data_IF_669931144372
#
_entry.id   IF_669931144372
#
_cell.length_a   1.000
_cell.length_b   1.000
_cell.length_c   1.000
_cell.angle_alpha   90.00
_cell.angle_beta   90.00
_cell.angle_gamma   90.00
#
_symmetry.space_group_name_H-M   'P 1'
#
loop_
_entity.id
_entity.type
_entity.pdbx_description
1 polymer ?
#
# COMPACT_ATOMS: atom_id res chain seq x y z
N UNK A 1 -24.82 -13.27 -8.75
CA UNK A 1 -24.75 -11.92 -9.79
C UNK A 1 -23.36 -12.85 -10.73
N UNK A 2 -23.24 -12.89 -11.68
CA UNK A 2 -21.87 -13.22 -12.12
C UNK A 2 -21.82 -12.37 -13.40
N UNK A 3 -20.59 -11.15 -12.62
CA UNK A 3 -20.70 -10.03 -13.90
C UNK A 3 -19.45 -10.50 -14.64
N UNK A 4 -20.08 -10.30 -16.10
CA UNK A 4 -19.01 -10.66 -18.01
C UNK A 4 -17.79 -9.74 -17.30
N UNK A 5 -16.72 -10.27 -17.05
CA UNK A 5 -15.20 -9.01 -16.97
C UNK A 5 -14.68 -9.16 -18.62
N UNK A 6 -14.83 -7.88 -18.97
CA UNK A 6 -14.18 -7.13 -20.62
C UNK A 6 -12.79 -7.02 -20.64
N UNK A 7 -12.11 -7.38 -21.47
CA UNK A 7 -10.56 -7.12 -21.48
C UNK A 7 -10.73 -5.79 -22.40
N UNK A 8 -10.57 -4.62 -21.11
CA UNK A 8 -10.15 -3.43 -21.99
C UNK A 8 -8.83 -3.07 -22.24
N UNK A 9 -8.28 -2.91 -23.81
CA UNK A 9 -6.95 -2.77 -24.17
C UNK A 9 -6.76 -0.86 -24.27
N UNK A 10 -6.71 -0.91 -22.87
CA UNK A 10 -6.61 0.80 -22.70
C UNK A 10 -4.55 1.01 -22.17
N UNK A 11 -3.98 1.63 -22.91
CA UNK A 11 -3.14 2.23 -23.23
C UNK A 11 -2.95 3.77 -21.94
N UNK A 12 -2.61 3.67 -20.33
CA UNK A 12 -2.49 4.91 -19.70
C UNK A 12 -2.07 5.70 -20.05
N UNK A 13 -2.21 7.14 -20.00
CA UNK A 13 -1.58 7.83 -19.74
C UNK A 13 -0.16 7.94 -19.14
N UNK A 14 0.69 8.75 -19.46
CA UNK A 14 2.10 8.59 -18.12
C UNK A 14 1.54 9.62 -17.00
N UNK A 15 0.57 10.44 -16.97
CA UNK A 15 0.25 11.44 -15.80
C UNK A 15 -0.73 10.22 -15.35
N UNK A 16 -1.39 9.25 -15.61
CA UNK A 16 -2.37 8.41 -15.39
C UNK A 16 -1.31 7.05 -14.58
N UNK A 17 0.03 6.96 -15.12
CA UNK A 17 0.84 6.34 -14.22
C UNK A 17 1.47 6.59 -13.66
N UNK A 18 1.89 7.89 -13.51
CA UNK A 18 2.62 8.56 -12.37
C UNK A 18 1.79 8.55 -10.93
N UNK A 19 0.12 8.76 -11.11
CA UNK A 19 -0.82 8.90 -9.98
C UNK A 19 -1.05 7.48 -9.60
N UNK A 20 -0.95 6.84 -10.10
CA UNK A 20 -1.04 5.14 -9.69
C UNK A 20 0.01 4.80 -9.33
N UNK A 21 1.15 5.39 -9.61
CA UNK A 21 2.42 4.73 -8.93
C UNK A 21 2.57 5.32 -7.43
N UNK A 22 2.26 7.02 -7.49
CA UNK A 22 1.75 7.64 -6.34
C UNK A 22 1.27 7.05 -5.00
N UNK A 23 -0.06 7.04 -5.49
CA UNK A 23 -1.29 6.07 -4.69
C UNK A 23 -0.84 5.01 -3.75
N UNK A 24 0.27 3.87 -4.99
CA UNK A 24 0.58 2.77 -4.85
C UNK A 24 2.11 3.01 -3.41
N UNK A 25 2.34 4.08 -4.04
CA UNK A 25 3.76 4.77 -2.70
C UNK A 25 2.57 5.00 -1.21
N UNK A 26 1.74 5.69 -1.26
CA UNK A 26 1.30 6.32 -0.16
C UNK A 26 0.45 4.77 0.78
N UNK A 27 -0.52 3.59 -0.18
CA UNK A 27 -0.50 2.96 0.64
C UNK A 27 0.34 2.18 1.10
N UNK A 28 1.57 1.92 0.56
CA UNK A 28 2.60 0.92 1.42
C UNK A 28 3.08 1.74 2.62
N UNK A 29 3.23 3.19 2.52
CA UNK A 29 3.32 4.05 3.55
C UNK A 29 2.44 3.81 4.55
N UNK A 30 1.17 4.14 4.62
CA UNK A 30 0.38 4.04 5.41
C UNK A 30 0.36 2.48 5.91
N UNK A 31 0.86 1.55 4.98
CA UNK A 31 0.56 0.13 5.71
C UNK A 31 1.63 -0.53 6.65
N UNK A 32 3.38 0.57 6.04
CA UNK A 32 3.94 0.02 7.38
C UNK A 32 3.85 1.08 8.42
N UNK A 33 3.13 1.92 8.51
CA UNK A 33 2.87 2.81 9.83
C UNK A 33 1.64 2.20 10.23
N UNK A 34 1.19 1.42 9.37
CA UNK A 34 0.08 0.60 10.17
C UNK A 34 0.32 -0.62 11.20
N UNK A 35 1.68 -1.17 10.20
CA UNK A 35 2.30 -2.21 11.18
C UNK A 35 2.79 -2.01 12.48
N UNK A 36 3.91 -0.70 12.42
CA UNK A 36 4.34 -0.19 13.57
C UNK A 36 3.59 0.03 14.87
N UNK A 37 2.43 0.33 14.31
CA UNK A 37 1.83 0.85 15.61
C UNK A 37 0.37 0.37 15.88
N UNK A 38 0.05 -1.42 15.07
CA UNK A 38 -1.06 -2.48 15.39
C UNK A 38 -2.35 -1.50 15.35
N UNK A 39 -2.00 -0.89 13.89
CA UNK A 39 -3.31 0.36 13.48
C UNK A 39 -4.13 -0.78 12.29
N UNK A 40 -5.44 -1.00 12.22
CA UNK A 40 -6.13 -1.21 11.56
C UNK A 40 -7.29 -0.77 10.92
N UNK A 41 -7.61 0.56 12.07
CA UNK A 41 -9.12 1.24 12.28
C UNK A 41 -8.60 2.44 11.22
N UNK A 42 -9.18 2.69 10.44
CA UNK A 42 -9.57 3.80 9.50
C UNK A 42 -9.12 5.13 10.45
N UNK A 43 -10.03 5.13 11.51
CA UNK A 43 -9.73 6.63 12.00
C UNK A 43 -8.55 6.84 12.60
N UNK A 44 -7.81 5.52 13.32
CA UNK A 44 -6.43 5.72 13.95
C UNK A 44 -5.29 5.32 12.62
N UNK A 45 -5.63 5.19 11.48
CA UNK A 45 -4.43 5.29 10.59
C UNK A 45 -4.65 6.50 9.86
N UNK A 46 -5.62 7.18 9.77
CA UNK A 46 -5.92 8.50 9.54
C UNK A 46 -5.25 9.08 9.96
N UNK A 47 -5.42 9.56 11.35
CA UNK A 47 -4.36 10.34 12.53
C UNK A 47 -3.38 10.25 12.49
N UNK A 48 -2.40 9.29 12.62
CA UNK A 48 -1.01 9.03 12.29
C UNK A 48 -0.63 8.86 10.81
N UNK A 49 -1.34 8.72 9.81
CA UNK A 49 -0.50 8.92 7.94
C UNK A 49 -0.66 9.96 7.62
N UNK A 50 -2.28 10.54 7.77
CA UNK A 50 -2.43 11.86 6.86
C UNK A 50 -1.52 12.93 6.92
N UNK A 51 -0.60 13.53 8.15
CA UNK A 51 0.09 14.47 8.22
C UNK A 51 1.17 13.69 7.76
N UNK A 52 1.72 12.47 7.64
CA UNK A 52 3.20 11.80 7.22
C UNK A 52 2.75 11.70 5.40
N UNK A 53 1.67 11.52 4.69
CA UNK A 53 1.52 11.77 3.58
C UNK A 53 1.56 13.44 2.80
N UNK A 54 1.54 14.15 3.49
CA UNK A 54 1.66 15.63 3.31
C UNK A 54 2.81 15.72 2.47
N UNK A 55 3.48 15.38 2.29
CA UNK A 55 4.73 15.49 1.06
C UNK A 55 4.69 15.11 0.00
N UNK A 56 3.50 14.41 -0.46
CA UNK A 56 3.34 13.81 -1.81
C UNK A 56 2.18 15.07 -2.21
N UNK A 57 2.64 15.04 -3.42
CA UNK A 57 1.95 16.10 -4.16
C UNK A 57 0.96 15.66 -4.92
N UNK A 58 -0.39 15.66 -3.95
CA UNK A 58 -1.44 14.88 -4.59
C UNK A 58 -2.41 15.88 -3.78
N UNK A 59 -3.91 15.87 -4.66
CA UNK A 59 -5.13 15.68 -3.28
C UNK A 59 -5.58 15.17 -2.26
N UNK A 60 -6.41 16.01 -1.15
CA UNK A 60 -5.73 15.34 0.09
C UNK A 60 -7.52 14.05 -0.32
N UNK A 61 -8.01 14.40 -0.52
CA UNK A 61 -9.01 12.76 -1.61
C UNK A 61 -8.24 11.79 -1.79
N UNK A 62 -7.40 12.17 -2.37
CA UNK A 62 -6.09 10.73 -3.39
C UNK A 62 -5.69 10.34 -1.61
N UNK A 63 -5.10 10.92 -0.86
CA UNK A 63 -4.18 10.64 0.09
C UNK A 63 -4.78 10.37 1.22
N UNK A 64 -6.53 10.16 1.20
CA UNK A 64 -7.45 9.96 2.52
C UNK A 64 -8.14 8.42 1.67
N UNK A 65 -8.07 8.35 0.30
CA UNK A 65 -8.17 7.22 -0.18
C UNK A 65 -7.17 5.80 -0.27
N UNK A 66 -6.18 6.33 0.02
CA UNK A 66 -4.70 5.69 -0.09
C UNK A 66 -4.71 5.04 1.38
N UNK A 67 -4.98 5.71 2.73
CA UNK A 67 -5.09 5.46 3.50
C UNK A 67 -6.20 4.75 3.67
N UNK A 68 -7.54 4.78 3.38
CA UNK A 68 -8.48 3.73 3.26
C UNK A 68 -8.85 2.82 2.99
N UNK A 69 -7.70 2.40 1.75
CA UNK A 69 -7.50 0.79 1.12
C UNK A 69 -6.24 0.14 1.98
N UNK A 70 -5.16 1.09 2.67
CA UNK A 70 -4.65 0.55 3.36
C UNK A 70 -5.43 -0.04 4.81
N UNK A 71 -5.80 0.40 5.24
CA UNK A 71 -6.56 -0.11 6.26
C UNK A 71 -7.43 -1.34 6.30
N UNK A 72 -8.17 -1.24 5.08
CA UNK A 72 -8.94 -2.81 4.37
C UNK A 72 -7.99 -3.59 4.20
N UNK A 73 -6.37 -3.53 3.79
CA UNK A 73 -6.20 -4.42 3.70
C UNK A 73 -5.29 -5.04 5.10
N UNK A 74 -5.18 -4.19 5.95
CA UNK A 74 -4.63 -4.38 7.52
C UNK A 74 -5.61 -5.12 8.27
N UNK A 75 -6.68 -4.50 8.25
CA UNK A 75 -8.00 -5.72 8.63
C UNK A 75 -8.20 -7.11 8.10
N UNK A 76 -8.13 -7.06 7.10
CA UNK A 76 -8.23 -8.50 6.45
C UNK A 76 -6.91 -9.28 6.92
N UNK A 77 -5.82 -8.73 7.13
CA UNK A 77 -4.74 -9.48 7.68
C UNK A 77 -4.71 -10.11 8.86
N UNK A 78 -5.08 -8.95 9.75
CA UNK A 78 -5.40 -9.18 11.30
C UNK A 78 -6.73 -10.32 11.37
N UNK A 79 -7.58 -10.23 10.29
CA UNK A 79 -8.63 -11.01 10.32
C UNK A 79 -8.23 -12.58 9.99
N UNK A 80 -6.94 -12.62 8.78
CA UNK A 80 -6.61 -14.03 8.58
C UNK A 80 -5.25 -14.76 9.32
N UNK A 81 -4.39 -13.34 10.02
CA UNK A 81 -4.16 -14.21 11.18
C UNK A 81 -4.95 -14.64 12.67
N UNK A 82 -5.99 -13.97 12.70
CA UNK A 82 -6.92 -14.51 13.91
C UNK A 82 -7.56 -16.21 13.65
N UNK A 83 -7.32 -16.46 12.34
CA UNK A 83 -7.95 -17.46 11.66
C UNK A 83 -6.91 -18.75 11.49
N UNK A 84 -5.12 -18.57 11.84
CA UNK A 84 -4.28 -19.47 11.74
C UNK A 84 -3.88 -19.09 10.38
N UNK A 85 -4.43 -18.49 9.23
CA UNK A 85 -3.94 -18.59 8.24
C UNK A 85 -2.74 -17.36 7.84
N UNK A 86 -1.21 -17.87 7.35
CA UNK A 86 0.06 -18.16 7.18
C UNK A 86 0.03 -16.70 6.61
N UNK A 87 0.15 -15.53 6.91
CA UNK A 87 -0.23 -14.09 6.05
C UNK A 87 1.67 -13.73 5.78
N UNK A 88 1.83 -13.67 4.81
CA UNK A 88 3.46 -12.89 3.95
C UNK A 88 3.21 -11.90 4.75
N UNK A 89 4.85 -11.58 5.03
CA UNK A 89 5.05 -9.88 5.46
C UNK A 89 4.77 -9.24 4.72
N UNK A 90 4.43 -7.85 4.73
CA UNK A 90 4.65 -7.05 3.62
C UNK A 90 6.06 -6.67 2.73
N UNK A 91 5.80 -6.61 1.63
CA UNK A 91 7.27 -6.81 0.81
C UNK A 91 8.25 -5.01 1.83
N UNK A 92 9.42 -6.13 2.70
CA UNK A 92 10.47 -5.37 2.60
C UNK A 92 11.29 -4.91 1.52
N UNK A 93 11.26 -4.15 0.56
CA UNK A 93 12.15 -3.94 -0.15
C UNK A 93 13.88 -4.35 0.67
N UNK A 94 13.85 -5.42 0.11
CA UNK A 94 15.27 -5.44 0.37
C UNK A 94 16.49 -5.16 -0.98
N UNK A 95 16.34 -3.75 -0.78
CA UNK A 95 17.67 -3.07 -1.62
C UNK A 95 18.82 -3.02 -0.09
N UNK A 96 19.32 -3.83 0.01
CA UNK A 96 20.53 -4.34 0.55
C UNK A 96 21.24 -4.30 -1.52
N UNK A 97 21.48 -3.43 -1.63
CA UNK A 97 22.56 -3.89 -3.31
C UNK A 97 24.11 -4.12 -1.93
N UNK A 98 24.16 -5.94 -2.37
CA UNK A 98 25.57 -6.18 -2.06
C UNK A 98 26.27 -5.39 -3.24
N UNK A 99 27.22 -5.16 -2.78
CA UNK A 99 28.49 -4.55 -3.40
C UNK A 99 29.13 -6.14 -3.99
N UNK A 100 30.04 -6.33 -5.19
CA UNK A 100 30.75 -7.36 -5.47
C UNK A 100 31.46 -8.41 -4.12
N UNK A 101 31.72 -9.55 -4.54
CA UNK A 101 32.92 -10.50 -5.09
C UNK A 101 32.80 -11.82 -5.34
N UNK A 102 33.86 -12.16 -6.02
CA UNK A 102 33.86 -13.54 -6.37
C UNK A 102 34.36 -13.97 -7.38
N UNK A 103 35.47 -13.83 -7.93
CA UNK A 103 37.00 -14.51 -8.68
C UNK A 103 36.80 -15.80 -8.33
N UNK A 104 36.87 -16.70 -9.54
CA UNK A 104 37.61 -17.92 -10.21
C UNK A 104 37.04 -18.38 -11.28
#
# INVERSE_FOLDING_TARGET
MAVKSVWQNYAPTRAALGLLKMFRAMVNDSIRIGLVNDASSLRKLSLLSYNQLAHYDSPSCYKLCAISRAAGILASRKKSLKRGFATKEPIRSNHSLSPATGSR
#
